data_IF_388217400038
#
_entry.id   IF_388217400038
#
_cell.length_a   1.000
_cell.length_b   1.000
_cell.length_c   1.000
_cell.angle_alpha   90.00
_cell.angle_beta   90.00
_cell.angle_gamma   90.00
#
_symmetry.space_group_name_H-M   'P 1'
#
loop_
_entity.id
_entity.type
_entity.pdbx_description
1 polymer ?
#
# COMPACT_ATOMS: atom_id res chain seq x y z
N UNK A 1 10.41 5.37 9.58
CA UNK A 1 9.22 4.58 10.18
C UNK A 1 10.44 2.90 9.74
N UNK A 2 10.86 2.74 10.85
CA UNK A 2 12.13 1.59 10.08
C UNK A 2 11.01 0.13 10.14
N UNK A 3 10.69 -0.22 8.77
CA UNK A 3 9.92 -1.44 8.69
C UNK A 3 11.02 -2.57 9.93
N UNK A 4 10.39 -2.89 11.15
CA UNK A 4 10.74 -4.32 11.41
C UNK A 4 11.12 -5.45 11.10
N UNK A 5 11.55 -6.27 11.03
CA UNK A 5 11.76 -7.32 10.26
C UNK A 5 10.42 -8.39 10.20
N UNK A 6 9.22 -8.27 11.16
CA UNK A 6 8.39 -9.33 11.95
C UNK A 6 7.24 -8.14 11.13
N UNK A 7 6.85 -7.59 11.01
CA UNK A 7 5.18 -6.39 10.85
C UNK A 7 4.65 -6.84 10.03
N UNK A 8 3.84 -7.79 9.04
CA UNK A 8 2.34 -7.93 8.49
C UNK A 8 1.58 -6.54 8.80
N UNK A 9 1.70 -5.85 10.66
CA UNK A 9 1.01 -5.17 10.78
C UNK A 9 1.13 -3.82 10.53
N UNK A 10 2.09 -3.64 9.59
CA UNK A 10 2.99 -2.72 9.40
C UNK A 10 1.99 -1.76 8.07
N UNK A 11 2.88 -3.10 6.76
CA UNK A 11 2.03 -3.37 5.43
C UNK A 11 0.75 -3.28 5.48
N UNK A 12 0.14 -3.76 6.66
CA UNK A 12 -2.07 -3.85 6.89
C UNK A 12 -2.21 -1.88 6.74
N UNK A 13 -1.49 -1.18 7.92
CA UNK A 13 -1.04 0.41 8.28
C UNK A 13 -0.94 1.05 6.88
N UNK A 14 0.22 0.71 6.20
CA UNK A 14 0.66 1.50 4.69
C UNK A 14 -0.19 1.36 3.33
N UNK A 15 -1.12 0.46 3.35
CA UNK A 15 -2.32 0.06 2.67
C UNK A 15 -3.03 0.41 2.94
N UNK A 16 -3.86 0.56 4.22
CA UNK A 16 -5.07 1.33 5.17
C UNK A 16 -4.84 2.23 4.51
N UNK A 17 -3.54 3.50 4.61
CA UNK A 17 -3.40 4.89 4.28
C UNK A 17 -3.69 4.83 2.92
N UNK A 18 -3.07 4.24 2.50
CA UNK A 18 -2.91 4.28 0.56
C UNK A 18 -4.80 3.99 -0.14
N UNK A 19 -5.03 3.45 0.64
CA UNK A 19 -6.56 2.75 0.56
C UNK A 19 -7.26 4.57 0.44
N UNK A 20 -6.90 5.12 2.07
CA UNK A 20 -7.74 6.26 2.58
C UNK A 20 -7.30 7.10 1.24
N UNK A 21 -6.23 7.26 1.27
CA UNK A 21 -5.76 8.49 -0.24
C UNK A 21 -6.43 8.20 -1.24
N UNK A 22 -6.31 7.07 -2.06
CA UNK A 22 -7.10 7.39 -3.43
C UNK A 22 -8.65 7.53 -2.81
N UNK A 23 -9.44 7.08 -1.91
CA UNK A 23 -10.76 7.27 -1.43
C UNK A 23 -11.14 8.98 -1.62
N UNK A 24 -10.08 9.58 -0.62
CA UNK A 24 -9.93 11.14 -0.60
C UNK A 24 -9.96 11.99 -2.26
N UNK A 25 -9.11 11.06 -2.27
CA UNK A 25 -8.39 11.95 -3.88
C UNK A 25 -9.46 11.81 -5.21
N UNK A 26 -10.35 10.73 -4.99
CA UNK A 26 -11.43 10.47 -6.07
C UNK A 26 -12.63 10.92 -5.63
N UNK A 27 -12.76 11.33 -4.26
CA UNK A 27 -13.75 12.59 -3.85
C UNK A 27 -13.20 13.97 -4.13
N UNK A 28 -12.43 14.42 -3.52
CA UNK A 28 -11.74 15.58 -4.18
C UNK A 28 -11.58 15.53 -5.51
N UNK A 29 -11.98 15.03 -6.62
CA UNK A 29 -11.76 15.50 -8.07
C UNK A 29 -13.19 15.81 -8.90
N UNK A 30 -14.01 15.77 -7.51
CA UNK A 30 -15.66 16.19 -8.55
C UNK A 30 -15.52 17.57 -7.54
N UNK A 31 -14.60 18.12 -6.49
CA UNK A 31 -14.97 19.60 -6.63
C UNK A 31 -13.82 20.58 -6.82
N UNK A 32 -14.44 22.04 -7.28
CA UNK A 32 -13.52 23.26 -7.82
C UNK A 32 -12.78 23.73 -6.35
N UNK A 33 -11.66 22.95 -6.07
CA UNK A 33 -10.91 23.37 -5.00
C UNK A 33 -9.80 24.42 -5.47
N UNK A 34 -10.07 25.62 -4.94
CA UNK A 34 -8.69 26.50 -4.98
C UNK A 34 -8.34 27.21 -3.73
N UNK A 35 -8.84 26.18 -2.49
CA UNK A 35 -7.73 26.61 -1.60
C UNK A 35 -6.21 26.43 -1.56
N UNK A 36 -5.11 26.67 -0.86
CA UNK A 36 -3.90 26.82 -1.11
C UNK A 36 -3.36 25.01 0.04
N UNK A 37 -4.06 25.70 0.88
CA UNK A 37 -3.96 24.15 1.80
C UNK A 37 -4.46 22.95 1.81
N UNK A 38 -6.10 23.17 0.56
CA UNK A 38 -6.16 22.13 0.09
C UNK A 38 -5.99 21.32 -0.81
N UNK A 39 -4.93 22.25 -2.01
CA UNK A 39 -4.03 22.17 -2.68
C UNK A 39 -2.84 21.14 -2.30
N UNK A 40 -2.19 21.83 -1.32
CA UNK A 40 -1.36 21.00 -0.39
C UNK A 40 -1.13 19.56 -0.07
N UNK A 41 -2.62 19.32 0.92
CA UNK A 41 -3.07 17.84 0.76
C UNK A 41 -3.00 17.26 -0.38
N UNK A 42 -4.16 17.70 -1.23
CA UNK A 42 -3.72 16.85 -2.67
C UNK A 42 -2.47 15.75 -3.11
N UNK A 43 -1.54 17.48 -3.15
CA UNK A 43 -0.32 17.52 -3.39
C UNK A 43 -0.12 15.77 -3.24
N UNK A 44 0.14 16.12 -1.46
CA UNK A 44 0.93 15.27 -0.49
C UNK A 44 0.14 13.43 -1.06
N UNK A 45 -1.50 13.66 -0.45
CA UNK A 45 -1.82 12.20 -0.66
C UNK A 45 -1.92 11.41 -2.73
N UNK A 46 -1.38 12.82 -3.57
CA UNK A 46 -1.26 11.71 -4.85
C UNK A 46 0.25 11.17 -5.00
N UNK A 47 0.96 11.95 -3.71
CA UNK A 47 2.38 11.73 -3.68
C UNK A 47 2.71 10.23 -3.33
N UNK A 48 1.92 10.45 -2.01
CA UNK A 48 1.73 8.64 -1.01
C UNK A 48 1.07 7.65 -1.99
N UNK A 49 0.13 8.15 -2.79
CA UNK A 49 -0.38 6.97 -3.77
C UNK A 49 0.17 6.56 -5.16
N UNK A 50 1.28 7.44 -5.66
CA UNK A 50 2.25 7.23 -6.80
C UNK A 50 2.96 6.62 -6.35
N UNK A 51 3.98 7.05 -5.35
CA UNK A 51 4.86 6.00 -4.63
C UNK A 51 4.47 4.55 -4.08
N UNK A 52 3.30 4.29 -3.78
CA UNK A 52 3.03 3.05 -3.83
C UNK A 52 2.71 2.39 -5.04
N UNK A 53 1.68 3.05 -5.88
CA UNK A 53 1.41 2.52 -7.35
C UNK A 53 2.76 2.58 -8.06
N UNK A 54 4.10 2.93 -7.74
CA UNK A 54 5.23 2.74 -8.53
C UNK A 54 5.72 1.64 -7.91
N UNK A 55 5.36 1.23 -6.52
CA UNK A 55 6.19 -0.47 -5.86
C UNK A 55 5.70 -1.28 -6.97
N UNK A 56 3.95 -1.14 -6.45
CA UNK A 56 2.95 -2.20 -7.36
C UNK A 56 3.27 -2.59 -8.73
N UNK A 57 3.51 -1.47 -9.46
CA UNK A 57 4.10 -1.51 -10.84
C UNK A 57 5.10 -2.74 -11.05
N UNK A 58 6.20 -2.52 -10.48
CA UNK A 58 7.40 -3.41 -10.18
C UNK A 58 7.19 -4.97 -10.10
N UNK A 59 6.18 -5.12 -9.07
CA UNK A 59 5.86 -6.84 -8.77
C UNK A 59 5.13 -7.24 -9.63
N UNK A 60 5.27 -8.41 -9.60
CA UNK A 60 4.52 -9.46 -10.56
C UNK A 60 2.98 -9.75 -10.54
N UNK A 61 2.28 -9.95 -11.36
CA UNK A 61 0.96 -10.10 -11.23
C UNK A 61 0.51 -10.85 -10.04
N UNK A 62 0.97 -11.59 -9.80
CA UNK A 62 0.52 -12.90 -8.94
C UNK A 62 1.12 -11.95 -7.75
N UNK A 63 1.71 -11.49 -6.80
CA UNK A 63 1.91 -10.68 -5.75
C UNK A 63 0.83 -9.47 -6.00
N UNK A 64 0.46 -8.75 -6.64
CA UNK A 64 -0.19 -7.75 -6.97
C UNK A 64 -1.48 -8.12 -6.54
N UNK A 65 -1.81 -9.40 -7.16
CA UNK A 65 -3.22 -9.74 -6.61
C UNK A 65 -3.41 -10.35 -5.68
N UNK A 66 -2.19 -11.14 -5.09
CA UNK A 66 -1.92 -11.52 -3.26
C UNK A 66 -2.02 -10.28 -2.68
N UNK A 67 -1.46 -8.93 -3.01
CA UNK A 67 -1.34 -7.68 -2.11
C UNK A 67 -3.07 -7.17 -2.30
N UNK A 68 -3.25 -7.54 -3.64
CA UNK A 68 -5.03 -6.90 -3.50
C UNK A 68 -5.99 -7.86 -2.53
N UNK A 69 -5.84 -9.41 -2.52
CA UNK A 69 -6.70 -9.88 -1.80
C UNK A 69 -6.48 -9.64 -0.21
N UNK A 70 -5.65 -10.11 -0.22
CA UNK A 70 -4.93 -9.81 1.56
C UNK A 70 -4.76 -8.49 2.28
N UNK A 71 -4.25 -6.98 1.41
CA UNK A 71 -4.32 -6.04 2.32
C UNK A 71 -5.11 -4.74 1.96
N UNK A 72 -6.18 -4.93 0.69
CA UNK A 72 -6.82 -3.95 0.05
C UNK A 72 -8.25 -4.88 0.33
N UNK A 73 -8.68 -6.30 -0.22
CA UNK A 73 -9.95 -6.68 0.61
C UNK A 73 -10.27 -7.05 1.30
N UNK A 74 -8.83 -7.48 2.65
CA UNK A 74 -8.81 -8.07 3.67
C UNK A 74 -9.45 -9.88 3.94
N UNK A 75 -9.35 -10.35 2.77
CA UNK A 75 -9.63 -11.84 2.37
C UNK A 75 -8.60 -12.38 3.71
N UNK A 76 -9.73 -13.04 4.25
CA UNK A 76 -8.99 -14.34 5.18
C UNK A 76 -8.12 -15.48 4.62
N UNK A 77 -7.33 -16.36 4.82
CA UNK A 77 -6.41 -17.11 4.40
C UNK A 77 -7.57 -17.97 4.08
N UNK A 78 -8.49 -18.60 4.03
CA UNK A 78 -9.71 -19.38 3.78
C UNK A 78 -10.24 -19.24 2.72
N UNK A 79 -10.37 -17.72 2.40
CA UNK A 79 -10.62 -17.39 1.24
C UNK A 79 -10.16 -16.84 -0.06
N UNK A 80 -8.34 -16.91 -0.20
CA UNK A 80 -7.91 -16.92 -0.84
C UNK A 80 -7.03 -18.09 -1.52
N UNK A 81 -8.02 -19.15 -1.00
CA UNK A 81 -6.94 -21.09 -2.06
C UNK A 81 -5.73 -21.27 -1.80
N UNK A 82 -4.72 -20.50 -1.14
CA UNK A 82 -3.37 -20.78 -0.74
C UNK A 82 -3.07 -21.55 0.32
N UNK A 83 -2.41 -22.41 0.78
CA UNK A 83 -2.21 -23.13 1.32
C UNK A 83 -1.63 -22.18 2.24
N UNK A 84 -1.50 -22.78 3.89
CA UNK A 84 -1.01 -22.09 4.69
C UNK A 84 0.55 -21.93 4.38
N UNK A 85 1.48 -22.70 4.27
CA UNK A 85 2.81 -22.50 4.16
C UNK A 85 2.62 -21.63 2.83
N UNK A 86 2.12 -21.75 1.67
CA UNK A 86 2.27 -20.44 0.50
C UNK A 86 1.67 -19.25 1.13
N UNK A 87 0.53 -19.56 1.97
CA UNK A 87 0.43 -17.80 2.04
C UNK A 87 1.85 -17.21 3.23
N UNK A 88 1.66 -17.85 3.94
CA UNK A 88 3.12 -17.20 4.58
C UNK A 88 4.44 -17.07 4.20
N UNK A 89 4.47 -17.69 3.35
CA UNK A 89 5.66 -17.65 2.64
C UNK A 89 5.57 -16.56 1.14
N UNK A 90 4.29 -16.16 1.12
CA UNK A 90 3.83 -14.97 0.30
C UNK A 90 3.98 -13.83 0.87
N UNK A 91 3.81 -13.39 2.24
CA UNK A 91 3.57 -12.50 3.25
C UNK A 91 4.44 -12.05 3.51
N UNK A 92 5.86 -13.18 3.84
CA UNK A 92 7.51 -12.85 4.09
C UNK A 92 7.91 -12.05 2.99
N UNK A 93 7.78 -13.08 1.70
CA UNK A 93 8.22 -12.36 0.35
C UNK A 93 7.67 -10.50 0.12
N UNK A 94 6.28 -10.70 0.21
CA UNK A 94 5.85 -9.08 0.56
C UNK A 94 6.57 -8.17 1.33
N UNK A 95 6.86 -8.66 2.13
CA UNK A 95 7.07 -8.05 3.26
C UNK A 95 8.67 -7.97 3.33
N UNK A 96 9.87 -8.80 2.75
CA UNK A 96 10.81 -8.07 2.12
C UNK A 96 11.39 -7.02 1.58
N UNK A 97 10.10 -7.12 0.08
CA UNK A 97 9.93 -6.38 -1.35
C UNK A 97 10.07 -5.13 -0.52
N UNK A 98 8.71 -4.73 0.33
CA UNK A 98 8.47 -3.56 0.80
C UNK A 98 9.53 -2.83 1.61
N UNK A 99 10.44 -3.72 2.83
CA UNK A 99 11.40 -3.22 3.05
C UNK A 99 12.89 -2.78 2.55
N UNK A 100 12.69 -3.25 1.58
CA UNK A 100 13.92 -2.84 0.67
C UNK A 100 13.51 -1.41 -0.06
N UNK A 101 12.26 -0.77 -0.42
CA UNK A 101 11.46 0.21 -0.61
C UNK A 101 11.61 1.16 0.27
N UNK A 102 11.31 0.76 1.68
CA UNK A 102 11.51 1.28 2.72
C UNK A 102 12.56 2.01 3.43
N UNK A 103 13.53 0.85 3.26
CA UNK A 103 14.99 1.31 3.90
C UNK A 103 15.81 1.92 3.38
N UNK A 104 15.69 2.09 2.05
CA UNK A 104 16.47 2.66 0.49
C UNK A 104 16.54 4.14 0.11
N UNK A 105 14.91 4.53 0.87
CA UNK A 105 14.98 6.15 0.84
C UNK A 105 13.36 6.94 1.59
N UNK A 106 13.81 7.54 2.24
CA UNK A 106 13.28 8.41 3.21
C UNK A 106 12.03 8.52 2.30
N UNK A 107 10.46 7.64 3.27
CA UNK A 107 8.99 7.61 2.63
C UNK A 107 8.80 9.34 3.45
N UNK A 108 8.82 10.51 2.73
CA UNK A 108 8.31 11.61 2.56
C UNK A 108 6.71 12.11 2.95
N UNK A 109 6.89 11.50 4.59
CA UNK A 109 5.74 12.02 5.38
C UNK A 109 5.66 13.09 6.04
#
# INVERSE_FOLDING_TARGET
MILNKNNSKDLKEIFAIYRICKVKLLALKKLRINDKLTKQMITNYRNYVNYIDEILKNLTKNEQEFIKQVYLENCSIDETGYSVSGYYNKIKTVNELFSLYFDSQLCPL
#
